data_IF_587972189797
#
_entry.id   IF_587972189797
#
_cell.length_a   1.000
_cell.length_b   1.000
_cell.length_c   1.000
_cell.angle_alpha   90.00
_cell.angle_beta   90.00
_cell.angle_gamma   90.00
#
_symmetry.space_group_name_H-M   'P 1'
#
loop_
_entity.id
_entity.type
_entity.pdbx_description
1 polymer ?
#
# COMPACT_ATOMS: atom_id res chain seq x y z
N UNK A 1 15.19 -12.66 -48.67
CA UNK A 1 13.87 -12.76 -48.30
C UNK A 1 13.73 -11.54 -46.80
N UNK A 2 12.69 -10.91 -46.17
CA UNK A 2 12.47 -10.25 -45.49
C UNK A 2 13.13 -10.41 -43.71
N UNK A 3 13.41 -9.69 -43.06
CA UNK A 3 12.51 -8.14 -43.22
C UNK A 3 13.20 -6.98 -42.07
N UNK A 4 12.05 -5.99 -42.37
CA UNK A 4 12.58 -4.76 -41.97
C UNK A 4 11.88 -4.48 -40.34
N UNK A 5 12.69 -3.42 -40.03
CA UNK A 5 12.93 -2.44 -38.85
C UNK A 5 11.46 -3.28 -37.57
N UNK A 6 12.15 -3.58 -36.58
CA UNK A 6 11.14 -3.23 -35.41
C UNK A 6 11.58 -2.62 -34.64
N UNK A 7 11.79 -1.37 -34.35
CA UNK A 7 12.10 -0.65 -32.94
C UNK A 7 12.13 -1.23 -31.87
N UNK A 8 13.44 -1.25 -30.96
CA UNK A 8 14.02 -1.73 -30.26
C UNK A 8 13.39 -0.54 -29.08
N UNK A 9 12.50 -0.99 -28.22
CA UNK A 9 12.08 -0.12 -27.30
C UNK A 9 11.61 -1.22 -26.38
N UNK A 10 12.61 -2.31 -26.12
CA UNK A 10 11.90 -2.90 -25.21
C UNK A 10 12.73 -2.58 -23.62
N UNK A 11 12.29 -2.17 -23.21
CA UNK A 11 12.50 -1.31 -21.44
C UNK A 11 13.34 -3.35 -21.28
N UNK A 12 14.72 -2.91 -21.37
CA UNK A 12 14.99 -4.21 -19.78
C UNK A 12 15.04 -3.94 -18.30
N UNK A 13 13.73 -4.44 -17.83
CA UNK A 13 13.68 -4.11 -16.53
C UNK A 13 13.93 -5.28 -15.69
N UNK A 14 15.43 -4.62 -15.51
CA UNK A 14 16.03 -6.12 -14.54
C UNK A 14 15.39 -6.18 -13.20
N UNK A 15 14.92 -7.39 -12.76
CA UNK A 15 14.58 -7.88 -11.40
C UNK A 15 15.35 -8.71 -10.99
N UNK A 16 15.71 -8.78 -9.91
CA UNK A 16 16.17 -9.71 -9.30
C UNK A 16 15.49 -11.22 -9.27
N UNK A 17 16.60 -12.12 -9.09
CA UNK A 17 15.92 -13.29 -9.17
C UNK A 17 15.03 -13.74 -7.77
N UNK A 18 15.25 -13.08 -7.09
CA UNK A 18 14.46 -13.30 -5.74
C UNK A 18 13.22 -12.88 -5.48
N UNK A 19 12.77 -11.52 -6.52
CA UNK A 19 11.60 -10.98 -7.09
C UNK A 19 11.04 -11.88 -7.88
N UNK A 20 11.35 -12.17 -8.76
CA UNK A 20 11.21 -13.31 -9.81
C UNK A 20 10.50 -14.87 -9.44
N UNK A 21 11.67 -15.06 -8.68
CA UNK A 21 11.19 -16.68 -8.58
C UNK A 21 9.72 -16.64 -7.52
N UNK A 22 9.28 -16.29 -6.67
CA UNK A 22 8.06 -16.36 -6.16
C UNK A 22 7.14 -15.87 -7.28
N UNK A 23 6.98 -15.33 -8.41
CA UNK A 23 6.04 -14.98 -9.11
C UNK A 23 6.28 -16.56 -10.11
N UNK A 24 6.83 -16.81 -10.61
CA UNK A 24 7.20 -18.35 -10.95
C UNK A 24 6.69 -19.24 -10.34
N UNK A 25 7.01 -19.47 -9.13
CA UNK A 25 6.96 -20.70 -8.47
C UNK A 25 5.22 -20.29 -8.06
N UNK A 26 4.64 -19.50 -7.70
CA UNK A 26 2.97 -19.19 -8.36
C UNK A 26 2.26 -19.77 -9.38
N UNK A 27 2.97 -19.72 -10.56
CA UNK A 27 2.52 -20.48 -11.77
C UNK A 27 2.17 -22.02 -11.53
N UNK A 28 3.31 -22.20 -11.43
CA UNK A 28 3.44 -23.80 -10.89
C UNK A 28 2.75 -24.46 -9.90
N UNK A 29 3.05 -23.74 -7.92
CA UNK A 29 2.73 -24.19 -7.23
C UNK A 29 0.67 -23.09 -6.85
N UNK A 30 0.68 -22.51 -7.25
CA UNK A 30 -0.28 -21.60 -6.91
C UNK A 30 -0.06 -21.10 -5.17
N UNK A 31 1.21 -21.40 -4.44
CA UNK A 31 1.20 -20.84 -3.12
C UNK A 31 2.45 -19.57 -3.50
N UNK A 32 1.84 -18.51 -2.81
CA UNK A 32 3.16 -17.47 -3.06
C UNK A 32 3.89 -17.71 -1.74
N UNK A 33 4.71 -17.77 -1.99
CA UNK A 33 5.75 -17.65 -0.68
C UNK A 33 7.19 -16.11 -0.36
N UNK A 34 6.52 -14.97 0.48
CA UNK A 34 7.76 -14.10 0.22
C UNK A 34 8.22 -14.45 1.49
N UNK A 35 9.74 -14.01 1.08
CA UNK A 35 10.94 -14.04 1.91
C UNK A 35 11.06 -13.71 3.51
N UNK A 36 11.58 -13.94 4.54
CA UNK A 36 11.37 -13.52 6.06
C UNK A 36 11.85 -12.14 6.04
N UNK A 37 13.04 -11.85 4.92
CA UNK A 37 13.46 -9.85 4.63
C UNK A 37 12.28 -9.33 4.17
N UNK A 38 11.33 -9.54 3.96
CA UNK A 38 10.32 -8.78 3.63
C UNK A 38 10.22 -7.28 3.86
N UNK A 39 10.21 -6.48 2.92
CA UNK A 39 10.51 -4.75 2.67
C UNK A 39 9.50 -4.55 1.91
N UNK A 40 9.16 -2.41 2.34
CA UNK A 40 8.38 -2.04 1.49
C UNK A 40 8.97 -1.78 0.27
N UNK A 41 10.06 -1.89 -0.22
CA UNK A 41 10.82 -2.05 -1.62
C UNK A 41 10.87 -3.41 -2.18
N UNK A 42 10.95 -4.79 -1.31
CA UNK A 42 10.46 -5.87 -2.07
C UNK A 42 9.11 -5.96 -2.31
N UNK A 43 8.12 -5.48 -1.49
CA UNK A 43 6.91 -5.13 -2.10
C UNK A 43 6.50 -4.39 -3.43
N UNK A 44 6.90 -3.33 -3.41
CA UNK A 44 6.84 -2.35 -4.61
C UNK A 44 7.75 -2.96 -6.13
N UNK A 45 8.70 -3.86 -5.60
CA UNK A 45 9.39 -4.32 -7.10
C UNK A 45 8.77 -5.59 -7.43
N UNK A 46 8.28 -6.54 -6.93
CA UNK A 46 7.47 -7.38 -6.56
C UNK A 46 5.88 -7.42 -7.25
N UNK A 47 5.47 -6.03 -6.35
CA UNK A 47 4.25 -5.96 -7.25
C UNK A 47 4.69 -5.25 -8.89
N UNK A 48 5.64 -4.53 -8.89
CA UNK A 48 5.99 -3.78 -10.34
C UNK A 48 6.24 -5.24 -11.21
N UNK A 49 6.85 -5.81 -10.68
CA UNK A 49 7.43 -7.14 -11.72
C UNK A 49 6.00 -7.84 -12.45
N UNK A 50 5.03 -7.99 -11.01
CA UNK A 50 3.70 -8.71 -11.65
C UNK A 50 3.39 -7.96 -12.55
N UNK A 51 3.35 -7.03 -12.57
CA UNK A 51 2.67 -6.30 -13.63
C UNK A 51 2.59 -6.03 -14.87
N UNK A 52 4.17 -6.44 -15.51
CA UNK A 52 4.83 -7.33 -16.32
C UNK A 52 4.22 -8.72 -16.91
N UNK A 53 4.11 -9.81 -16.04
CA UNK A 53 4.23 -10.54 -16.36
C UNK A 53 2.97 -11.45 -17.35
N UNK A 54 1.98 -10.20 -17.03
CA UNK A 54 0.49 -10.45 -17.38
C UNK A 54 0.10 -12.00 -17.23
N UNK A 55 -0.24 -12.57 -16.59
CA UNK A 55 -1.03 -13.90 -15.90
C UNK A 55 -1.39 -14.02 -16.36
N UNK A 56 -2.03 -15.42 -16.63
CA UNK A 56 -3.71 -15.94 -17.14
C UNK A 56 -4.90 -16.15 -16.12
N UNK A 57 -3.96 -15.96 -15.16
CA UNK A 57 -4.60 -15.90 -13.17
C UNK A 57 -3.91 -14.56 -12.55
N UNK A 58 -4.11 -13.40 -13.53
CA UNK A 58 -3.75 -12.27 -12.86
C UNK A 58 -4.55 -11.72 -11.57
N UNK A 59 -6.02 -12.19 -11.21
CA UNK A 59 -6.86 -11.43 -10.08
C UNK A 59 -6.40 -12.46 -9.05
N UNK A 60 -5.67 -13.88 -8.77
CA UNK A 60 -5.82 -14.95 -7.94
C UNK A 60 -4.65 -14.17 -7.87
N UNK A 61 -4.16 -14.20 -8.24
CA UNK A 61 -2.19 -14.29 -8.00
C UNK A 61 -1.93 -12.00 -7.13
N UNK A 62 -2.68 -11.31 -7.94
CA UNK A 62 -2.28 -10.16 -7.36
C UNK A 62 -3.39 -9.98 -6.01
N UNK A 63 -4.56 -10.78 -5.51
CA UNK A 63 -5.47 -10.59 -4.11
C UNK A 63 -4.47 -11.47 -3.07
N UNK A 64 -3.77 -12.79 -3.31
CA UNK A 64 -2.73 -13.21 -2.98
C UNK A 64 -1.50 -12.41 -2.92
N UNK A 65 -1.68 -11.70 -3.01
CA UNK A 65 0.16 -11.06 -3.05
C UNK A 65 -0.48 -9.35 -2.27
N UNK A 66 -1.63 -8.76 -2.37
CA UNK A 66 -2.50 -8.09 -1.36
C UNK A 66 -2.50 -8.47 -0.20
N UNK A 67 -3.28 -9.79 0.00
CA UNK A 67 -3.17 -10.34 1.13
C UNK A 67 -2.01 -10.45 1.94
N UNK A 68 -0.96 -10.63 1.12
CA UNK A 68 0.51 -11.40 2.32
C UNK A 68 1.20 -10.40 2.13
N UNK A 69 0.71 -8.99 1.52
CA UNK A 69 1.42 -7.62 2.01
C UNK A 69 0.97 -7.29 3.22
N UNK A 70 -0.21 -7.24 3.19
CA UNK A 70 -1.45 -6.71 4.54
C UNK A 70 -0.92 -7.59 5.75
N UNK A 71 -0.72 -9.17 5.51
CA UNK A 71 -0.60 -10.14 6.57
C UNK A 71 0.87 -9.32 6.84
N UNK A 72 1.92 -9.19 6.48
CA UNK A 72 3.03 -9.09 6.56
C UNK A 72 3.44 -7.70 7.51
N UNK A 73 2.16 -6.87 7.00
CA UNK A 73 2.53 -5.43 7.35
C UNK A 73 1.43 -5.71 8.93
N UNK A 74 0.56 -6.52 9.26
CA UNK A 74 -0.01 -6.23 10.75
C UNK A 74 1.04 -7.28 11.56
N UNK A 75 1.56 -8.00 11.18
CA UNK A 75 2.61 -8.66 12.28
C UNK A 75 3.79 -8.18 12.85
N UNK A 76 4.32 -7.04 11.95
CA UNK A 76 5.72 -6.40 11.86
C UNK A 76 5.79 -5.22 12.63
N UNK A 77 6.16 -4.97 13.52
CA UNK A 77 6.58 -3.49 14.09
C UNK A 77 6.93 -2.18 13.12
N UNK A 78 6.09 -1.32 12.82
CA UNK A 78 6.68 -0.42 12.01
C UNK A 78 6.88 1.09 12.88
N UNK A 79 8.16 1.94 12.42
CA UNK A 79 8.60 3.05 12.68
C UNK A 79 7.61 3.58 11.96
N UNK A 80 7.23 5.09 12.29
CA UNK A 80 6.50 5.84 11.38
C UNK A 80 7.11 6.36 10.39
N UNK A 81 8.13 6.02 9.67
CA UNK A 81 8.76 6.15 8.18
C UNK A 81 8.24 5.38 7.64
N UNK A 82 8.67 4.04 8.09
CA UNK A 82 8.02 2.80 7.54
C UNK A 82 6.83 2.72 7.06
N UNK A 83 6.19 3.55 8.10
CA UNK A 83 4.58 3.52 7.76
C UNK A 83 4.14 4.07 6.59
N UNK A 84 4.54 5.41 6.54
CA UNK A 84 4.58 6.32 5.11
C UNK A 84 5.41 5.23 3.52
N UNK A 85 6.08 5.00 4.03
CA UNK A 85 7.01 4.20 3.02
C UNK A 85 5.40 3.28 2.25
N UNK A 86 5.49 2.55 3.02
CA UNK A 86 4.04 1.19 2.85
C UNK A 86 2.68 2.30 2.49
N UNK A 87 2.33 3.28 2.85
CA UNK A 87 1.35 3.82 2.42
C UNK A 87 1.50 4.16 0.80
N UNK A 88 2.69 4.56 0.19
CA UNK A 88 3.22 4.90 -0.48
C UNK A 88 3.18 3.66 -1.59
N UNK A 89 3.24 2.72 -1.12
CA UNK A 89 2.88 1.19 -2.07
C UNK A 89 1.77 0.83 -2.27
N UNK A 90 0.77 1.13 -1.16
CA UNK A 90 -0.64 0.92 -1.28
C UNK A 90 -1.23 1.38 -2.21
N UNK A 91 -0.76 3.06 -2.35
CA UNK A 91 -1.68 4.00 -2.83
C UNK A 91 -1.16 3.95 -4.29
N UNK A 92 0.53 3.21 -4.96
CA UNK A 92 0.95 3.39 -6.10
C UNK A 92 0.46 2.11 -6.73
N UNK A 93 0.20 0.82 -6.37
CA UNK A 93 0.01 -0.24 -6.56
C UNK A 93 -1.87 -0.75 -6.02
N UNK A 94 -2.43 0.54 -5.75
CA UNK A 94 -4.23 0.53 -5.67
C UNK A 94 -4.48 -1.11 -4.45
N UNK A 95 -3.29 -0.73 -3.12
CA UNK A 95 -3.53 -1.69 -2.19
C UNK A 95 -4.59 -1.46 -1.20
N UNK A 96 -6.15 -1.26 -1.00
CA UNK A 96 -7.26 -0.23 -0.30
C UNK A 96 -6.77 -1.22 0.90
N UNK A 97 -7.02 -1.98 1.20
CA UNK A 97 -6.89 -2.62 2.82
C UNK A 97 -5.75 -2.33 3.34
N UNK A 98 -4.34 -2.52 2.87
CA UNK A 98 -3.48 -2.28 3.47
C UNK A 98 -3.08 0.03 3.82
N UNK A 99 -3.94 0.21 2.72
CA UNK A 99 -4.22 1.88 2.86
C UNK A 99 -4.76 2.04 4.00
N UNK A 100 -6.48 1.28 4.24
CA UNK A 100 -7.36 1.37 5.77
C UNK A 100 -6.14 1.03 6.64
N UNK A 101 -5.82 0.03 6.11
CA UNK A 101 -4.88 -0.44 7.83
C UNK A 101 -3.76 1.05 8.18
N UNK A 102 -3.06 1.14 7.53
CA UNK A 102 -1.94 2.60 7.55
C UNK A 102 -2.68 3.78 8.30
N UNK A 103 -4.44 3.76 7.38
CA UNK A 103 -4.83 5.32 7.83
C UNK A 103 -5.40 5.18 9.53
N UNK A 104 -5.54 4.02 9.82
CA UNK A 104 -6.16 3.51 11.02
C UNK A 104 -5.16 3.54 12.00
N UNK A 105 -3.89 3.37 12.05
CA UNK A 105 -3.19 3.08 12.73
C UNK A 105 -2.21 4.39 12.70
N UNK A 106 -2.38 5.56 11.78
CA UNK A 106 -1.90 6.94 11.54
C UNK A 106 -2.93 7.37 12.36
N UNK A 107 -3.95 7.18 12.38
CA UNK A 107 -5.37 8.27 13.15
C UNK A 107 -5.50 7.63 14.12
N UNK A 108 -4.70 6.55 14.76
CA UNK A 108 -4.46 6.23 16.39
C UNK A 108 -3.59 6.45 16.64
N UNK A 109 -2.76 6.43 16.37
CA UNK A 109 -1.52 7.37 17.14
C UNK A 109 -1.82 8.85 17.13
N UNK A 110 -1.88 9.74 16.08
CA UNK A 110 -2.29 11.01 16.49
C UNK A 110 -3.49 11.29 17.70
N UNK A 111 -4.51 10.40 17.77
CA UNK A 111 -6.04 10.50 18.66
C UNK A 111 -4.83 10.14 19.80
N UNK A 112 -4.14 9.06 20.33
CA UNK A 112 -3.21 8.81 21.51
C UNK A 112 -2.58 9.92 21.68
N UNK A 113 -1.59 10.63 20.97
CA UNK A 113 -1.47 11.95 21.37
C UNK A 113 -1.83 13.35 21.84
N UNK A 114 -3.43 13.24 20.62
CA UNK A 114 -4.31 14.61 21.00
C UNK A 114 -4.95 14.22 22.63
N UNK A 115 -5.09 12.71 22.96
CA UNK A 115 -5.60 12.32 24.46
C UNK A 115 -4.45 12.96 25.18
N UNK A 116 -3.14 12.64 25.15
CA UNK A 116 -2.27 13.00 26.43
C UNK A 116 -2.35 14.53 26.31
N UNK A 117 -2.43 15.52 25.06
CA UNK A 117 -2.03 16.96 25.16
C UNK A 117 -4.03 17.42 25.95
N UNK A 118 -4.81 16.48 25.34
CA UNK A 118 -6.18 17.26 25.68
C UNK A 118 -6.87 16.33 26.40
N UNK A 119 -6.50 15.85 27.85
CA UNK A 119 -7.17 15.29 28.78
C UNK A 119 -9.01 15.36 28.84
N UNK A 120 -9.55 14.13 28.90
CA UNK A 120 -11.00 14.13 29.04
C UNK A 120 -11.39 14.57 30.16
N UNK A 121 -11.41 15.99 30.14
CA UNK A 121 -12.28 16.69 31.27
C UNK A 121 -14.03 17.03 30.71
N UNK A 122 -14.87 16.82 32.14
CA UNK A 122 -16.25 17.56 31.55
C UNK A 122 -16.15 18.82 30.76
N UNK A 123 -15.64 19.66 31.08
CA UNK A 123 -15.61 20.69 29.90
C UNK A 123 -15.41 20.76 28.13
N UNK A 124 -14.46 19.68 27.85
CA UNK A 124 -14.03 19.47 27.02
C UNK A 124 -14.72 18.42 26.27
N UNK A 125 -15.57 17.24 26.88
CA UNK A 125 -16.62 16.83 26.52
C UNK A 125 -17.78 17.05 26.59
N UNK A 126 -17.96 18.60 26.24
CA UNK A 126 -19.48 19.42 26.51
C UNK A 126 -18.95 20.07 24.91
N UNK A 127 -17.95 20.27 24.21
CA UNK A 127 -17.39 20.03 22.98
C UNK A 127 -17.93 19.17 21.84
N UNK A 128 -18.72 19.65 20.57
CA UNK A 128 -19.48 18.66 20.34
C UNK A 128 -18.30 17.74 19.20
N UNK A 129 -17.32 18.29 18.89
CA UNK A 129 -15.81 17.85 18.01
C UNK A 129 -15.43 16.62 18.83
N UNK A 130 -15.05 16.94 19.87
CA UNK A 130 -14.48 16.25 21.26
C UNK A 130 -15.19 15.36 21.30
N UNK A 131 -16.47 15.07 21.63
CA UNK A 131 -17.56 14.28 21.71
C UNK A 131 -17.20 13.42 20.37
N UNK A 132 -17.24 14.05 19.49
CA UNK A 132 -17.35 12.81 17.87
C UNK A 132 -15.83 12.66 17.61
N UNK A 133 -14.60 13.03 18.36
CA UNK A 133 -13.14 12.34 17.99
C UNK A 133 -12.98 11.43 19.25
N UNK A 134 -13.79 11.66 20.32
CA UNK A 134 -13.65 10.65 21.66
C UNK A 134 -14.23 9.24 20.94
N UNK A 135 -15.52 9.39 19.99
CA UNK A 135 -15.79 8.16 19.56
C UNK A 135 -14.84 7.63 18.54
N UNK A 136 -13.85 7.97 18.23
CA UNK A 136 -13.27 6.88 17.30
C UNK A 136 -13.41 6.57 15.91
N UNK A 137 -14.83 6.92 15.61
CA UNK A 137 -15.50 6.79 14.13
C UNK A 137 -15.22 7.80 13.25
N UNK A 138 -14.72 8.75 13.72
CA UNK A 138 -14.46 9.65 12.41
C UNK A 138 -13.23 10.35 11.47
N UNK A 139 -12.07 9.96 12.73
CA UNK A 139 -10.49 10.14 12.19
C UNK A 139 -10.30 8.96 11.38
N UNK A 140 -10.19 8.04 11.27
CA UNK A 140 -9.66 6.88 9.98
C UNK A 140 -10.23 6.96 8.74
N UNK A 141 -11.78 7.51 8.87
CA UNK A 141 -12.43 7.28 7.22
C UNK A 141 -12.42 8.95 6.72
N UNK A 142 -12.11 10.41 7.47
CA UNK A 142 -12.03 10.76 6.62
C UNK A 142 -10.30 11.16 6.40
N UNK A 143 -9.45 10.84 7.38
CA UNK A 143 -8.19 10.14 6.83
C UNK A 143 -7.56 9.45 6.28
N UNK A 144 -8.52 8.56 5.55
CA UNK A 144 -8.80 7.41 4.31
C UNK A 144 -8.55 8.31 3.10
N UNK A 145 -10.09 9.10 2.96
CA UNK A 145 -10.41 9.84 2.31
C UNK A 145 -9.91 11.41 1.42
N UNK A 146 -8.99 11.39 3.27
CA UNK A 146 -7.74 12.66 2.22
C UNK A 146 -6.75 11.89 1.50
N UNK A 147 -6.37 11.48 1.90
CA UNK A 147 -5.00 10.44 1.55
C UNK A 147 -5.88 9.81 -0.01
N UNK A 148 -7.13 9.60 -0.09
CA UNK A 148 -7.23 9.47 -1.44
C UNK A 148 -7.61 10.25 -2.40
N UNK A 149 -7.78 11.34 -1.95
CA UNK A 149 -7.68 12.81 -2.49
C UNK A 149 -6.79 12.99 -2.81
N UNK A 150 -5.63 13.27 -2.20
CA UNK A 150 -4.31 13.68 -2.33
C UNK A 150 -3.24 12.52 -3.10
N UNK A 151 -3.58 10.97 -3.18
CA UNK A 151 -2.88 10.09 -4.24
C UNK A 151 -3.69 10.19 -5.46
N UNK A 152 -4.60 10.31 -5.08
CA UNK A 152 -6.11 10.58 -6.71
C UNK A 152 -5.38 11.51 -7.31
N UNK A 153 -5.39 12.97 -7.00
CA UNK A 153 -4.72 14.31 -7.63
C UNK A 153 -3.56 13.54 -8.54
N UNK A 154 -2.47 13.23 -7.53
CA UNK A 154 -1.20 13.11 -7.89
C UNK A 154 -0.95 12.62 -9.06
N UNK A 155 -2.23 11.16 -9.40
CA UNK A 155 -2.13 9.88 -10.34
C UNK A 155 -2.66 10.46 -11.72
N UNK A 156 -3.61 11.70 -11.53
CA UNK A 156 -4.13 12.29 -12.34
C UNK A 156 -3.05 13.24 -13.09
N UNK A 157 -2.54 13.86 -12.19
CA UNK A 157 -1.26 15.35 -12.76
C UNK A 157 -0.15 14.22 -13.23
N UNK A 158 0.85 13.00 -12.69
CA UNK A 158 1.82 12.57 -13.59
C UNK A 158 0.69 11.65 -14.64
N UNK A 159 -0.66 11.54 -15.11
CA UNK A 159 -0.49 11.71 -16.39
C UNK A 159 -0.97 12.29 -17.07
N UNK A 160 -1.48 13.25 -17.05
CA UNK A 160 -1.30 14.71 -17.77
C UNK A 160 -0.21 15.37 -18.28
N UNK A 161 1.01 14.97 -17.42
CA UNK A 161 2.26 15.18 -17.58
C UNK A 161 3.24 14.49 -18.75
N UNK A 162 2.58 13.53 -19.01
CA UNK A 162 3.31 12.31 -20.17
C UNK A 162 2.67 12.33 -21.38
#
# INVERSE_FOLDING_TARGET
MKFSKLHQSECDVEYTVAVIKPIIDFFHSLSLQLPESYTHNYANEILNAFKFFKPVRKLDMKEKLHYSICNYFAKEKHTFDSILLWLSVACTHGIPDLREMICALIANEYYFKWQQKFPVTARNMENPLYRQLFKGRYVGTLFAAKVDRIYSNSFLTNLILQ
#
